data_IF_527196936360
#
_entry.id   IF_527196936360
#
_cell.length_a   1.000
_cell.length_b   1.000
_cell.length_c   1.000
_cell.angle_alpha   90.00
_cell.angle_beta   90.00
_cell.angle_gamma   90.00
#
_symmetry.space_group_name_H-M   'P 1'
#
loop_
_entity.id
_entity.type
_entity.pdbx_description
1 polymer ?
#
# COMPACT_ATOMS: atom_id res chain seq x y z
N UNK A 1 -33.77 32.94 -15.31
CA UNK A 1 -33.39 31.87 -14.41
C UNK A 1 -31.86 31.49 -13.91
N UNK A 2 -32.04 31.61 -12.92
CA UNK A 2 -30.57 31.30 -12.31
C UNK A 2 -30.87 29.76 -12.28
N UNK A 3 -30.04 28.93 -12.69
CA UNK A 3 -30.04 27.77 -12.40
C UNK A 3 -28.44 27.37 -11.20
N UNK A 4 -29.32 27.43 -10.55
CA UNK A 4 -28.34 27.47 -8.91
C UNK A 4 -28.07 26.14 -9.35
N UNK A 5 -26.73 25.45 -8.80
CA UNK A 5 -25.85 24.97 -8.70
C UNK A 5 -26.02 24.24 -7.75
N UNK A 6 -26.55 22.94 -7.53
CA UNK A 6 -26.41 22.20 -5.67
C UNK A 6 -25.09 22.39 -5.53
N UNK A 7 -24.79 22.80 -4.07
CA UNK A 7 -23.53 23.11 -3.23
C UNK A 7 -23.51 21.59 -3.53
N UNK A 8 -22.05 21.37 -3.60
CA UNK A 8 -21.74 19.88 -4.05
C UNK A 8 -21.61 19.17 -2.51
N UNK A 9 -22.38 17.71 -2.59
CA UNK A 9 -23.11 17.39 -1.18
C UNK A 9 -21.55 17.40 -0.42
N UNK A 10 -21.00 17.14 0.23
CA UNK A 10 -19.76 17.26 0.93
C UNK A 10 -19.68 15.19 1.12
N UNK A 11 -18.80 15.08 0.10
CA UNK A 11 -19.03 13.33 -0.17
C UNK A 11 -18.79 12.85 1.18
N UNK A 12 -19.84 11.81 1.32
CA UNK A 12 -19.49 11.32 2.99
C UNK A 12 -18.44 9.85 2.03
N UNK A 13 -17.38 10.49 2.48
CA UNK A 13 -15.69 9.54 2.25
C UNK A 13 -15.83 8.31 3.10
N UNK A 14 -16.59 7.51 3.01
CA UNK A 14 -16.73 6.27 3.56
C UNK A 14 -15.40 5.69 3.59
N UNK A 15 -13.94 5.32 4.13
CA UNK A 15 -13.13 4.17 4.18
C UNK A 15 -12.01 5.06 2.90
N UNK A 16 -11.88 6.21 3.09
CA UNK A 16 -10.84 7.08 2.15
C UNK A 16 -9.84 7.70 3.00
N UNK A 17 -10.00 7.45 4.53
CA UNK A 17 -9.02 8.68 4.70
C UNK A 17 -8.10 8.70 4.82
N UNK A 18 -7.10 7.97 4.41
CA UNK A 18 -5.53 8.14 3.92
C UNK A 18 -5.60 9.22 2.06
N UNK A 19 -6.78 8.66 1.74
CA UNK A 19 -6.67 9.37 0.56
C UNK A 19 -7.07 11.09 0.66
N UNK A 20 -7.80 11.02 1.87
CA UNK A 20 -8.20 12.34 1.97
C UNK A 20 -7.44 13.46 2.20
N UNK A 21 -6.73 12.85 3.17
CA UNK A 21 -5.63 13.33 4.30
C UNK A 21 -4.38 13.37 3.23
N UNK A 22 -4.53 12.74 2.02
CA UNK A 22 -3.20 13.32 1.27
C UNK A 22 -3.18 14.06 0.21
N UNK A 23 -4.51 13.81 0.14
CA UNK A 23 -5.09 14.62 -1.06
C UNK A 23 -5.11 16.37 -0.21
N UNK A 24 -5.54 16.89 0.93
CA UNK A 24 -5.25 18.13 2.00
C UNK A 24 -4.04 18.13 1.95
N UNK A 25 -2.66 17.74 2.15
CA UNK A 25 -1.39 18.31 2.23
C UNK A 25 -1.52 18.20 1.16
N UNK A 26 -1.57 17.84 -0.13
CA UNK A 26 -1.16 17.87 -1.35
C UNK A 26 -1.81 19.46 -1.74
N UNK A 27 -3.11 19.90 -1.67
CA UNK A 27 -3.90 20.78 -1.62
C UNK A 27 -3.23 22.15 -1.16
N UNK A 28 -2.41 21.90 0.33
CA UNK A 28 -1.58 23.12 0.82
C UNK A 28 -0.92 23.60 0.29
N UNK A 29 -0.09 22.47 -0.39
CA UNK A 29 1.17 22.49 -1.34
C UNK A 29 1.20 23.36 -2.40
N UNK A 30 -0.52 23.71 -3.20
CA UNK A 30 -0.78 24.27 -3.66
C UNK A 30 -0.60 26.16 -3.71
N UNK A 31 -0.44 27.06 -4.96
CA UNK A 31 0.40 28.08 -5.03
C UNK A 31 -0.75 29.14 -3.80
N UNK A 32 -2.37 28.42 -4.03
CA UNK A 32 -2.99 29.05 -2.73
C UNK A 32 -3.28 28.43 -1.82
N UNK A 33 -2.49 27.23 -1.34
CA UNK A 33 -3.20 26.45 -0.75
C UNK A 33 -3.57 26.84 0.90
N UNK A 34 -2.61 28.12 1.19
CA UNK A 34 -2.81 29.03 2.84
C UNK A 34 -4.60 29.29 2.66
N UNK A 35 -4.59 29.88 1.82
CA UNK A 35 -6.20 30.11 1.63
C UNK A 35 -7.31 29.21 1.44
N UNK A 36 -6.63 27.93 1.35
CA UNK A 36 -8.24 26.79 1.32
C UNK A 36 -8.74 26.59 2.92
N UNK A 37 -8.00 26.83 3.68
CA UNK A 37 -8.88 27.07 4.99
C UNK A 37 -10.08 27.77 5.76
N UNK A 38 -9.33 28.94 5.03
CA UNK A 38 -10.35 30.47 4.85
C UNK A 38 -11.14 30.32 3.80
N UNK A 39 -11.08 30.10 2.53
CA UNK A 39 -11.80 30.52 1.31
C UNK A 39 -13.31 29.90 1.10
N UNK A 40 -13.42 28.68 1.89
CA UNK A 40 -14.93 27.63 1.52
C UNK A 40 -14.68 26.90 -0.17
N UNK A 41 -13.27 26.31 -0.52
CA UNK A 41 -13.03 26.24 -1.79
C UNK A 41 -13.55 24.86 -1.76
N UNK A 42 -13.86 24.33 -3.20
CA UNK A 42 -14.00 22.67 -3.56
C UNK A 42 -13.04 22.25 -4.29
N UNK A 43 -12.30 20.95 -3.47
CA UNK A 43 -11.80 19.90 -4.24
C UNK A 43 -12.42 18.81 -4.78
N UNK A 44 -12.68 18.88 -5.74
CA UNK A 44 -12.78 17.49 -7.03
C UNK A 44 -11.76 16.67 -6.95
N UNK A 45 -11.76 15.66 -6.74
CA UNK A 45 -10.54 14.25 -6.71
C UNK A 45 -10.48 13.10 -7.69
N UNK A 46 -9.83 12.60 -7.78
CA UNK A 46 -9.61 11.02 -8.24
C UNK A 46 -10.73 10.36 -8.02
N UNK A 47 -10.92 10.41 -6.60
CA UNK A 47 -11.42 9.03 -5.95
C UNK A 47 -12.47 8.15 -6.69
N UNK A 48 -12.23 7.04 -6.77
CA UNK A 48 -13.05 5.92 -7.03
C UNK A 48 -13.44 4.98 -5.74
N UNK A 49 -14.86 5.61 -5.20
CA UNK A 49 -14.85 5.02 -4.01
C UNK A 49 -15.50 3.27 -3.57
N UNK A 50 -15.67 3.01 -5.02
CA UNK A 50 -15.84 1.72 -4.86
C UNK A 50 -14.67 0.81 -5.38
N UNK A 51 -14.04 1.57 -5.89
CA UNK A 51 -12.14 0.84 -6.04
C UNK A 51 -11.80 1.13 -4.82
N UNK A 52 -11.77 2.12 -4.27
CA UNK A 52 -11.57 2.67 -3.33
C UNK A 52 -11.94 1.61 -1.64
N UNK A 53 -13.01 1.36 -1.51
CA UNK A 53 -13.36 0.46 -1.02
C UNK A 53 -12.92 -0.94 -1.10
N UNK A 54 -12.80 -1.85 -2.08
CA UNK A 54 -12.09 -2.89 -2.44
C UNK A 54 -10.63 -2.59 -2.15
N UNK A 55 -9.79 -2.00 -2.60
CA UNK A 55 -8.43 -1.94 -2.47
C UNK A 55 -8.13 -1.77 -0.47
N UNK A 56 -8.82 -0.85 0.19
CA UNK A 56 -9.33 -1.18 1.40
C UNK A 56 -9.29 -2.55 1.81
N UNK A 57 -10.16 -3.21 2.27
CA UNK A 57 -10.35 -4.51 2.33
C UNK A 57 -9.95 -5.47 1.64
N UNK A 58 -9.31 -5.41 0.29
CA UNK A 58 -7.92 -6.59 0.13
C UNK A 58 -6.81 -6.74 0.74
N UNK A 59 -6.44 -4.67 0.82
CA UNK A 59 -5.20 -4.61 1.80
C UNK A 59 -5.17 -5.19 3.26
N UNK A 60 -6.07 -5.07 3.84
CA UNK A 60 -6.89 -5.25 5.38
C UNK A 60 -6.72 -6.83 5.29
N UNK A 61 -7.79 -7.95 4.43
CA UNK A 61 -7.86 -9.01 4.42
C UNK A 61 -6.70 -9.70 4.26
N UNK A 62 -5.42 -8.98 3.16
CA UNK A 62 -4.34 -9.84 2.96
C UNK A 62 -3.39 -9.82 4.03
N UNK A 63 -3.40 -8.46 4.76
CA UNK A 63 -2.43 -8.73 6.08
C UNK A 63 -2.98 -9.45 7.16
N UNK A 64 -4.55 -9.35 8.13
CA UNK A 64 -5.00 -10.49 8.60
C UNK A 64 -4.83 -11.91 8.09
N UNK A 65 -4.73 -12.18 6.85
CA UNK A 65 -4.54 -13.69 6.50
C UNK A 65 -3.34 -13.94 6.72
N UNK A 66 -2.31 -13.14 6.22
CA UNK A 66 -0.39 -13.32 6.28
C UNK A 66 -0.42 -12.99 7.94
N UNK A 67 -0.83 -12.43 8.70
CA UNK A 67 -0.76 -12.32 10.34
C UNK A 67 -1.14 -13.52 10.95
N UNK A 68 -2.57 -13.87 10.49
CA UNK A 68 -2.97 -15.35 10.77
C UNK A 68 -1.97 -16.91 10.77
N UNK A 69 -1.46 -16.47 9.42
CA UNK A 69 -0.48 -17.72 9.17
C UNK A 69 0.82 -17.81 10.31
N UNK A 70 0.98 -16.19 11.23
CA UNK A 70 2.21 -16.42 11.85
C UNK A 70 1.84 -16.29 13.20
N UNK A 71 0.70 -16.98 13.29
CA UNK A 71 0.62 -17.34 14.81
C UNK A 71 0.22 -16.37 15.62
N UNK A 72 -0.91 -16.63 16.72
CA UNK A 72 -1.29 -15.89 17.74
C UNK A 72 -0.27 -15.34 18.80
N UNK A 73 0.08 -14.00 18.88
CA UNK A 73 1.09 -13.41 19.87
C UNK A 73 0.34 -13.13 21.30
N UNK A 74 -0.96 -13.42 21.51
CA UNK A 74 -1.54 -13.27 22.99
C UNK A 74 -2.49 -12.12 22.83
N UNK A 75 -2.88 -11.93 24.26
CA UNK A 75 -4.31 -10.85 24.42
C UNK A 75 -3.43 -9.19 24.24
N UNK A 76 -4.20 -8.48 23.67
CA UNK A 76 -3.58 -7.49 23.92
C UNK A 76 -3.43 -6.52 25.25
N UNK A 77 -4.53 -7.07 26.28
CA UNK A 77 -4.14 -6.83 27.52
C UNK A 77 -4.79 -7.69 28.61
N UNK A 78 -4.20 -8.28 29.65
CA UNK A 78 -5.08 -8.74 30.45
C UNK A 78 -5.49 -8.40 31.72
N UNK A 79 -6.67 -8.72 32.55
CA UNK A 79 -6.74 -8.48 33.62
C UNK A 79 -7.69 -9.37 34.81
N UNK A 80 -7.76 -8.93 35.72
CA UNK A 80 -8.94 -10.22 36.51
C UNK A 80 -10.19 -10.06 36.22
N UNK A 81 -11.15 -11.19 35.81
CA UNK A 81 -12.26 -11.19 36.32
C UNK A 81 -13.03 -10.49 37.02
N UNK A 82 -13.30 -8.79 36.98
CA UNK A 82 -13.91 -8.17 38.27
C UNK A 82 -15.11 -7.14 37.38
N UNK A 83 -16.05 -6.96 38.36
CA UNK A 83 -16.63 -5.79 37.46
C UNK A 83 -15.81 -4.29 37.31
N UNK A 84 -16.10 -3.94 36.36
CA UNK A 84 -15.90 -2.61 35.39
C UNK A 84 -14.59 -3.11 33.89
N UNK A 85 -14.52 -4.33 33.94
CA UNK A 85 -13.46 -4.96 32.79
C UNK A 85 -14.05 -4.28 31.41
N UNK A 86 -15.60 -3.99 31.18
CA UNK A 86 -16.19 -3.47 29.92
C UNK A 86 -15.38 -2.26 29.78
N UNK A 87 -15.43 -1.33 30.28
CA UNK A 87 -14.72 -0.20 30.51
C UNK A 87 -13.41 -0.27 29.76
N UNK A 88 -12.55 -1.60 30.59
CA UNK A 88 -10.90 -1.56 30.28
C UNK A 88 -11.31 -1.98 28.67
N UNK A 89 -11.97 -3.37 28.36
CA UNK A 89 -12.16 -3.24 26.98
C UNK A 89 -12.39 -2.21 26.04
N UNK A 90 -12.92 -1.57 26.70
CA UNK A 90 -13.85 -0.50 25.30
C UNK A 90 -12.15 0.44 25.38
N UNK A 91 -11.18 0.54 25.86
CA UNK A 91 -10.37 1.43 26.05
C UNK A 91 -9.19 0.51 24.81
N UNK A 92 -9.21 -0.57 24.33
CA UNK A 92 -8.70 -1.31 23.18
C UNK A 92 -8.93 -0.49 22.20
N UNK A 93 -8.03 -0.15 21.47
CA UNK A 93 -8.57 0.17 20.15
C UNK A 93 -8.99 -0.71 18.74
N UNK A 94 -9.85 -1.03 18.40
CA UNK A 94 -10.77 -1.51 17.70
C UNK A 94 -10.45 -0.84 16.59
N UNK A 95 -10.05 -1.20 15.36
CA UNK A 95 -9.77 -0.55 13.87
C UNK A 95 -11.24 -0.27 13.71
N UNK A 96 -11.03 1.23 13.18
CA UNK A 96 -12.56 1.88 12.75
C UNK A 96 -13.13 1.44 11.25
N UNK A 97 -12.01 0.79 10.76
CA UNK A 97 -12.72 -0.15 9.83
C UNK A 97 -13.60 -1.57 9.68
N UNK A 98 -12.70 -2.23 10.99
CA UNK A 98 -13.55 -3.39 11.39
C UNK A 98 -14.95 -3.57 11.92
N UNK A 99 -15.79 -2.51 11.85
CA UNK A 99 -17.08 -2.54 12.48
C UNK A 99 -17.73 -3.13 13.17
N UNK A 100 -17.41 -4.39 12.97
CA UNK A 100 -17.67 -5.70 13.47
C UNK A 100 -17.29 -6.73 14.32
N UNK A 101 -16.43 -6.33 14.59
CA UNK A 101 -15.60 -6.52 15.63
C UNK A 101 -15.75 -5.75 17.27
N UNK A 102 -15.28 -6.56 17.91
CA UNK A 102 -15.90 -6.32 19.62
C UNK A 102 -14.91 -6.80 20.28
N UNK A 103 -13.95 -5.50 21.32
CA UNK A 103 -13.35 -6.00 22.74
C UNK A 103 -14.10 -7.06 22.73
N UNK A 104 -13.56 -8.16 23.94
CA UNK A 104 -14.32 -9.14 24.71
C UNK A 104 -13.22 -9.89 25.85
N UNK A 105 -13.45 -10.13 26.71
CA UNK A 105 -13.07 -11.07 27.99
C UNK A 105 -13.08 -11.81 27.52
N UNK A 106 -12.02 -13.19 27.80
CA UNK A 106 -11.92 -14.81 28.23
C UNK A 106 -12.95 -14.45 29.74
N UNK A 107 -13.69 -15.87 29.76
CA UNK A 107 -14.63 -15.78 31.20
C UNK A 107 -13.66 -17.57 31.63
N UNK A 108 -13.52 -17.86 30.57
CA UNK A 108 -13.55 -19.34 30.80
C UNK A 108 -12.77 -20.37 29.60
N UNK A 109 -11.90 -20.91 30.08
CA UNK A 109 -10.81 -22.12 29.36
C UNK A 109 -11.17 -23.68 29.57
N UNK A 110 -11.92 -23.80 30.19
CA UNK A 110 -12.79 -24.71 30.45
C UNK A 110 -13.87 -25.42 29.44
N UNK A 111 -13.35 -26.58 28.85
CA UNK A 111 -14.50 -26.82 28.16
C UNK A 111 -14.32 -26.10 26.88
N UNK A 112 -13.59 -25.45 26.49
CA UNK A 112 -13.76 -24.43 25.26
C UNK A 112 -12.81 -22.92 25.40
N UNK A 113 -13.45 -22.55 25.01
CA UNK A 113 -12.80 -20.85 25.43
C UNK A 113 -14.23 -20.07 25.16
N UNK A 114 -14.65 -19.24 26.29
CA UNK A 114 -16.10 -18.55 26.19
C UNK A 114 -15.16 -17.34 26.03
N UNK A 115 -15.92 -16.42 25.60
CA UNK A 115 -15.71 -14.94 26.14
C UNK A 115 -16.95 -14.04 25.42
N UNK A 116 -16.91 -13.20 26.43
CA UNK A 116 -18.09 -11.85 26.86
C UNK A 116 -17.59 -10.82 26.01
N UNK A 117 -18.41 -10.16 25.10
CA UNK A 117 -18.16 -9.03 24.42
C UNK A 117 -18.76 -7.93 25.35
N UNK A 118 -17.86 -6.47 25.38
CA UNK A 118 -18.06 -4.99 26.39
C UNK A 118 -18.62 -4.46 25.55
N UNK A 119 -20.05 -4.57 24.60
CA UNK A 119 -20.70 -3.82 23.96
C UNK A 119 -22.13 -4.34 24.44
N UNK A 120 -22.58 -5.32 25.47
CA UNK A 120 -23.63 -6.37 25.75
C UNK A 120 -23.95 -7.15 24.96
N UNK A 121 -23.39 -7.71 23.53
CA UNK A 121 -23.49 -8.90 23.45
C UNK A 121 -23.70 -10.78 24.63
N UNK A 122 -24.29 -11.21 23.86
CA UNK A 122 -24.04 -12.35 24.75
C UNK A 122 -23.34 -13.20 24.99
N UNK A 123 -22.41 -13.70 25.62
CA UNK A 123 -20.85 -14.32 26.17
C UNK A 123 -21.56 -15.56 25.36
N UNK A 124 -20.22 -15.98 24.33
CA UNK A 124 -20.75 -17.23 23.58
C UNK A 124 -19.11 -17.79 23.58
N UNK A 125 -19.33 -19.13 22.67
CA UNK A 125 -18.01 -19.51 22.65
C UNK A 125 -17.10 -19.35 21.67
N UNK A 126 -15.86 -19.56 21.62
CA UNK A 126 -14.68 -19.30 20.36
C UNK A 126 -14.98 -20.52 19.63
N UNK A 127 -14.55 -20.56 18.36
CA UNK A 127 -14.48 -21.55 17.10
C UNK A 127 -13.46 -22.28 17.56
N UNK A 128 -13.81 -23.42 17.13
CA UNK A 128 -12.35 -24.60 17.66
C UNK A 128 -11.23 -24.31 16.92
N UNK A 129 -11.40 -24.03 15.70
CA UNK A 129 -9.98 -23.23 14.82
C UNK A 129 -9.57 -22.49 15.80
N UNK A 130 -10.23 -21.53 15.53
CA UNK A 130 -9.28 -19.91 16.64
C UNK A 130 -9.14 -20.77 18.24
N UNK A 131 -9.63 -21.46 18.79
CA UNK A 131 -9.21 -21.85 19.88
C UNK A 131 -7.58 -22.71 19.43
N UNK A 132 -7.40 -23.87 18.98
CA UNK A 132 -6.61 -24.37 17.98
C UNK A 132 -5.26 -23.14 17.64
N UNK A 133 -5.50 -22.43 17.05
CA UNK A 133 -4.64 -21.16 16.39
C UNK A 133 -4.47 -20.39 17.34
N UNK A 134 -5.08 -20.61 18.54
CA UNK A 134 -4.13 -19.64 19.58
C UNK A 134 -3.05 -20.43 20.65
N UNK A 135 -3.72 -21.86 20.61
CA UNK A 135 -2.88 -22.57 21.69
C UNK A 135 -1.87 -23.03 20.64
N UNK A 136 -1.55 -22.93 19.46
CA UNK A 136 -0.63 -23.15 18.68
C UNK A 136 0.57 -21.87 18.73
N UNK A 137 0.00 -20.86 19.04
CA UNK A 137 0.94 -19.37 19.50
C UNK A 137 0.77 -19.23 21.17
N UNK A 138 0.29 -18.43 21.30
CA UNK A 138 0.92 -17.63 23.40
C UNK A 138 -0.11 -18.53 24.04
N UNK A 139 -1.10 -19.27 23.49
CA UNK A 139 -3.07 -19.59 24.30
C UNK A 139 -3.35 -18.54 24.12
N UNK A 140 -4.54 -18.69 25.21
CA UNK A 140 -5.49 -17.67 25.86
C UNK A 140 -5.62 -17.97 27.49
N UNK A 141 -5.84 -17.20 27.97
CA UNK A 141 -5.96 -17.53 29.74
C UNK A 141 -7.49 -16.60 29.91
N UNK A 142 -8.11 -17.03 31.04
CA UNK A 142 -8.76 -16.06 31.59
C UNK A 142 -8.77 -14.89 32.00
N UNK A 143 -9.49 -13.70 31.60
CA UNK A 143 -9.18 -12.00 32.01
C UNK A 143 -8.14 -11.76 30.84
N UNK A 144 -7.59 -12.71 30.00
CA UNK A 144 -7.47 -11.99 28.49
C UNK A 144 -8.44 -10.92 27.96
N UNK A 145 -7.95 -9.73 27.35
CA UNK A 145 -9.12 -9.01 26.47
C UNK A 145 -8.79 -9.01 25.09
N UNK A 146 -9.53 -9.27 24.30
CA UNK A 146 -9.14 -10.08 22.70
C UNK A 146 -10.20 -9.05 22.02
N UNK A 147 -9.52 -9.24 20.63
CA UNK A 147 -10.84 -8.49 19.84
C UNK A 147 -11.58 -10.44 19.28
N UNK A 148 -13.05 -10.03 18.89
CA UNK A 148 -13.82 -11.14 18.69
C UNK A 148 -14.68 -10.43 17.26
N UNK A 149 -15.21 -11.35 16.61
CA UNK A 149 -16.19 -11.44 15.16
C UNK A 149 -16.87 -12.01 15.67
N UNK A 150 -18.78 -11.92 15.82
CA UNK A 150 -19.96 -12.89 16.07
C UNK A 150 -20.35 -13.41 14.86
N UNK A 151 -20.13 -14.80 15.02
CA UNK A 151 -20.51 -15.67 13.56
C UNK A 151 -21.87 -16.19 13.25
N UNK A 152 -22.68 -15.01 14.24
CA UNK A 152 -24.31 -14.83 13.89
C UNK A 152 -25.02 -15.96 15.14
N UNK A 153 -24.45 -17.00 15.10
CA UNK A 153 -24.65 -18.60 15.68
C UNK A 153 -24.47 -18.71 17.12
N UNK A 154 -24.16 -17.46 17.65
CA UNK A 154 -23.71 -17.50 19.18
C UNK A 154 -22.49 -17.93 19.23
N UNK A 155 -21.64 -17.69 18.27
CA UNK A 155 -20.09 -18.04 18.40
C UNK A 155 -19.29 -17.05 18.04
N UNK A 156 -17.96 -16.73 18.55
CA UNK A 156 -17.31 -15.83 18.13
C UNK A 156 -15.88 -16.21 17.03
N UNK A 157 -15.44 -15.55 16.40
CA UNK A 157 -13.81 -15.46 15.76
C UNK A 157 -12.98 -14.79 16.44
N UNK A 158 -11.84 -15.31 16.84
CA UNK A 158 -11.04 -14.48 17.18
C UNK A 158 -10.30 -13.67 16.27
N UNK A 159 -10.13 -12.28 16.68
CA UNK A 159 -9.15 -11.78 15.99
C UNK A 159 -7.67 -10.87 16.03
N UNK A 160 -7.08 -10.27 15.50
CA UNK A 160 -5.86 -10.00 15.82
C UNK A 160 -5.44 -9.04 14.94
N UNK A 161 -5.15 -8.17 15.75
CA UNK A 161 -4.88 -6.39 15.29
C UNK A 161 -3.16 -6.94 14.38
N UNK A 162 -3.65 -6.65 12.67
CA UNK A 162 -1.87 -7.27 12.14
C UNK A 162 -0.66 -6.14 13.04
N UNK A 163 0.21 -7.25 13.04
CA UNK A 163 1.70 -6.05 13.51
C UNK A 163 2.28 -5.97 12.35
N UNK A 164 2.65 -6.79 11.16
CA UNK A 164 2.43 -6.56 9.63
C UNK A 164 1.94 -5.19 9.31
N UNK A 165 2.50 -4.59 8.46
CA UNK A 165 1.57 -3.72 7.60
C UNK A 165 1.78 -3.23 6.69
N UNK A 166 0.77 -2.78 5.68
CA UNK A 166 1.08 -2.42 3.98
C UNK A 166 0.46 -1.23 3.18
N UNK A 167 0.68 -1.16 2.11
CA UNK A 167 0.14 0.16 1.17
C UNK A 167 -0.74 -0.61 0.12
N UNK A 168 -1.59 -0.22 -0.92
CA UNK A 168 -2.03 0.22 -2.16
C UNK A 168 -2.06 1.09 -2.97
N UNK A 169 -2.36 1.25 -3.96
CA UNK A 169 -2.77 2.49 -4.58
C UNK A 169 -3.13 1.80 -5.94
N UNK A 170 -3.74 2.49 -6.70
CA UNK A 170 -4.55 1.95 -7.81
C UNK A 170 -4.54 3.06 -8.57
N UNK A 171 -4.28 2.80 -9.75
CA UNK A 171 -3.97 4.44 -10.73
C UNK A 171 -4.57 3.90 -11.93
N UNK A 172 -4.87 4.96 -13.39
CA UNK A 172 -5.46 4.89 -14.26
C UNK A 172 -4.10 5.34 -14.98
N UNK A 173 -3.80 4.31 -16.00
CA UNK A 173 -2.35 4.86 -16.84
C UNK A 173 -2.22 5.62 -17.76
N UNK A 174 -3.17 6.09 -17.98
CA UNK A 174 -3.16 6.67 -19.35
C UNK A 174 -3.68 8.66 -18.78
N UNK A 175 -3.85 8.49 -17.39
CA UNK A 175 -4.01 9.88 -16.92
C UNK A 175 -2.95 10.47 -15.93
N UNK A 176 -2.56 9.25 -15.26
CA UNK A 176 -2.19 9.21 -13.90
C UNK A 176 -3.34 9.26 -12.47
N UNK A 177 -4.15 9.27 -12.66
CA UNK A 177 -5.32 9.49 -11.81
C UNK A 177 -5.47 8.48 -11.08
N UNK A 178 -4.81 8.74 -9.56
CA UNK A 178 -4.93 7.51 -8.32
C UNK A 178 -6.39 7.53 -8.34
N UNK A 179 -7.13 6.31 -8.47
CA UNK A 179 -8.75 5.81 -8.13
C UNK A 179 -8.14 5.45 -6.85
N UNK A 180 -7.65 5.13 -6.27
CA UNK A 180 -7.86 4.12 -4.98
C UNK A 180 -6.19 4.75 -3.91
N UNK A 181 -6.58 4.72 -2.55
CA UNK A 181 -5.29 5.00 -2.03
C UNK A 181 -5.38 4.15 -0.38
N UNK A 182 -4.63 3.27 -0.02
CA UNK A 182 -5.11 3.15 1.53
C UNK A 182 -3.05 2.95 1.89
N UNK A 183 -2.96 3.83 3.03
CA UNK A 183 -1.45 4.06 3.30
C UNK A 183 -1.52 3.23 5.03
N UNK A 184 -1.96 2.01 5.15
CA UNK A 184 -1.84 1.21 6.41
C UNK A 184 -2.85 0.21 6.55
N UNK A 185 -2.68 -0.87 7.39
CA UNK A 185 -3.94 -1.38 7.73
C UNK A 185 -4.96 -1.01 8.52
N UNK A 186 -5.05 0.32 9.19
CA UNK A 186 -5.77 1.10 9.64
C UNK A 186 -5.70 2.67 10.04
N UNK A 187 -6.19 3.11 9.69
CA UNK A 187 -6.07 5.04 9.64
C UNK A 187 -6.47 5.29 11.31
N UNK A 188 -7.05 4.85 11.77
CA UNK A 188 -7.54 4.88 13.28
C UNK A 188 -6.76 4.90 14.08
N UNK A 189 -5.34 3.49 13.69
CA UNK A 189 -4.06 3.01 14.59
C UNK A 189 -3.27 4.12 14.12
N UNK A 190 -3.21 4.33 12.80
CA UNK A 190 -2.00 4.96 12.21
C UNK A 190 -2.27 5.88 11.28
N UNK A 191 -2.04 7.03 11.06
CA UNK A 191 -2.13 7.88 10.45
C UNK A 191 -0.89 8.38 9.13
N UNK A 192 -0.05 7.42 9.68
CA UNK A 192 1.07 7.38 8.50
C UNK A 192 0.83 6.64 7.30
N UNK A 193 1.13 7.60 6.19
CA UNK A 193 0.38 7.01 4.72
C UNK A 193 1.72 6.40 4.31
N UNK A 194 1.85 5.20 4.37
CA UNK A 194 2.54 4.51 3.46
C UNK A 194 3.08 4.61 1.88
N UNK A 195 1.46 4.20 1.41
CA UNK A 195 1.80 4.28 -0.07
C UNK A 195 2.76 5.91 -0.57
N UNK A 196 2.22 6.94 0.59
CA UNK A 196 3.22 8.13 -0.30
C UNK A 196 4.04 8.50 0.45
N UNK A 197 4.34 8.25 1.81
CA UNK A 197 5.65 8.29 2.55
C UNK A 197 6.81 7.14 3.21
N UNK A 198 6.20 5.84 3.01
CA UNK A 198 7.52 5.05 2.98
C UNK A 198 8.29 4.63 2.39
N UNK A 199 9.07 5.42 2.48
CA UNK A 199 10.55 5.07 1.58
C UNK A 199 11.06 3.12 2.21
N UNK A 200 10.69 2.69 0.29
CA UNK A 200 11.29 0.98 0.99
C UNK A 200 11.97 0.74 -0.75
N UNK A 201 12.88 -0.05 0.09
CA UNK A 201 13.40 -0.95 -1.44
C UNK A 201 12.45 -2.06 -2.00
N UNK A 202 12.13 -1.56 -3.32
CA UNK A 202 11.42 -2.33 -4.41
C UNK A 202 11.90 -3.31 -4.58
N UNK A 203 13.24 -3.85 -4.60
CA UNK A 203 13.48 -5.19 -4.78
C UNK A 203 13.54 -5.51 -6.23
N UNK A 204 13.19 -6.98 -6.95
CA UNK A 204 12.90 -7.33 -7.59
C UNK A 204 11.95 -6.45 -8.51
N UNK A 205 10.83 -5.71 -8.15
CA UNK A 205 10.19 -4.84 -8.82
C UNK A 205 10.46 -4.15 -9.62
N UNK A 206 11.83 -3.47 -9.17
CA UNK A 206 12.87 -2.13 -10.05
C UNK A 206 13.47 -3.31 -11.32
N UNK A 207 13.49 -4.69 -11.55
CA UNK A 207 14.44 -5.59 -12.45
C UNK A 207 13.29 -4.46 -14.00
N UNK A 208 12.27 -4.40 -14.26
CA UNK A 208 11.64 -4.00 -15.06
C UNK A 208 12.18 -2.92 -15.86
N UNK A 209 12.67 -1.87 -15.26
CA UNK A 209 13.56 -0.73 -15.53
C UNK A 209 14.82 -0.95 -16.03
N UNK A 210 15.74 -1.47 -15.37
CA UNK A 210 16.67 -2.27 -15.67
C UNK A 210 16.53 -2.99 -17.14
N UNK A 211 15.64 -3.85 -17.48
CA UNK A 211 15.60 -4.46 -18.56
C UNK A 211 15.01 -4.04 -19.55
N UNK A 212 14.28 -2.47 -19.21
CA UNK A 212 13.81 -1.57 -20.38
C UNK A 212 14.89 -0.65 -20.76
N UNK A 213 15.98 -0.72 -19.99
CA UNK A 213 16.98 -0.01 -20.43
C UNK A 213 18.00 -0.74 -21.28
N UNK A 214 17.93 -1.98 -21.62
CA UNK A 214 18.74 -2.75 -21.89
C UNK A 214 17.83 -2.86 -23.38
N UNK A 215 16.95 -3.02 -23.49
CA UNK A 215 16.15 -2.88 -24.48
C UNK A 215 16.75 -1.96 -25.94
N UNK A 216 16.14 -0.63 -24.89
CA UNK A 216 16.60 0.94 -25.40
C UNK A 216 18.50 1.04 -26.23
N UNK A 217 18.69 -0.01 -25.61
CA UNK A 217 20.16 -0.16 -25.71
C UNK A 217 20.52 -1.37 -26.79
N UNK A 218 19.49 -1.90 -27.36
CA UNK A 218 20.52 -2.67 -28.22
C UNK A 218 20.00 -4.58 -27.91
N UNK A 219 19.53 -4.52 -26.76
CA UNK A 219 19.15 -5.94 -26.61
C UNK A 219 18.07 -6.32 -27.01
N UNK A 220 17.78 -7.37 -27.09
CA UNK A 220 16.20 -8.28 -27.21
C UNK A 220 15.75 -9.07 -26.85
N UNK A 221 14.42 -9.22 -26.49
CA UNK A 221 13.81 -10.30 -25.74
C UNK A 221 14.08 -11.67 -25.64
N UNK A 222 15.23 -11.95 -26.85
CA UNK A 222 15.65 -13.49 -27.33
C UNK A 222 17.29 -13.38 -26.98
N UNK A 223 17.91 -12.16 -26.80
CA UNK A 223 19.09 -11.86 -26.39
C UNK A 223 19.35 -13.08 -25.54
N UNK A 224 20.73 -13.60 -25.63
CA UNK A 224 20.90 -14.64 -24.09
C UNK A 224 22.05 -13.20 -23.17
N UNK A 225 21.25 -14.18 -21.90
CA UNK A 225 22.41 -13.64 -21.13
C UNK A 225 22.79 -14.49 -19.99
N UNK A 226 23.93 -15.13 -19.52
CA UNK A 226 24.37 -15.83 -18.89
C UNK A 226 23.64 -15.71 -17.37
N UNK A 227 22.71 -16.97 -16.84
CA UNK A 227 22.49 -16.48 -15.30
C UNK A 227 23.51 -17.51 -14.61
N UNK A 228 25.26 -17.20 -13.99
CA UNK A 228 25.63 -17.86 -13.16
C UNK A 228 26.43 -17.09 -12.31
N UNK A 229 27.95 -17.88 -11.15
CA UNK A 229 28.16 -16.90 -10.79
C UNK A 229 28.80 -15.68 -10.86
N UNK A 230 28.92 -14.20 -10.13
CA UNK A 230 29.23 -13.18 -10.78
C UNK A 230 30.13 -12.88 -9.60
N UNK A 231 31.51 -12.06 -9.26
CA UNK A 231 32.08 -10.94 -8.63
C UNK A 231 32.63 -10.23 -8.98
N UNK A 232 32.38 -8.92 -8.53
CA UNK A 232 32.64 -7.52 -8.57
C UNK A 232 33.21 -7.05 -7.81
N UNK A 233 34.08 -6.08 -8.04
CA UNK A 233 34.68 -5.17 -7.24
C UNK A 233 33.58 -4.07 -6.52
N UNK A 234 33.16 -3.84 -5.68
CA UNK A 234 32.03 -2.70 -4.96
C UNK A 234 32.90 -1.69 -4.98
N UNK A 235 32.08 -1.01 -4.68
CA UNK A 235 32.42 1.15 -4.83
C UNK A 235 33.25 1.19 -3.50
N UNK A 236 33.11 0.14 -2.53
CA UNK A 236 34.08 0.18 -1.21
C UNK A 236 35.57 -0.82 -1.38
N UNK A 237 35.70 -1.35 -2.69
CA UNK A 237 36.25 -2.08 -2.92
C UNK A 237 36.61 -3.46 -2.67
N UNK A 238 35.47 -4.25 -1.96
CA UNK A 238 35.39 -4.99 -1.22
C UNK A 238 35.12 -6.04 -2.54
N UNK A 239 34.61 -7.23 -2.61
CA UNK A 239 34.65 -8.62 -3.62
C UNK A 239 32.61 -8.57 -3.42
N UNK A 240 32.27 -7.98 -4.39
CA UNK A 240 30.69 -8.13 -4.46
C UNK A 240 30.15 -9.04 -4.78
N UNK A 241 29.53 -10.34 -4.29
CA UNK A 241 29.12 -11.49 -4.95
C UNK A 241 27.19 -11.90 -4.85
N UNK A 242 26.89 -11.13 -5.64
CA UNK A 242 25.29 -11.23 -5.36
C UNK A 242 24.90 -13.03 -6.30
N UNK A 243 23.82 -13.09 -5.55
CA UNK A 243 23.36 -14.30 -5.76
C UNK A 243 22.10 -14.28 -6.14
N UNK A 244 21.36 -15.66 -6.46
CA UNK A 244 19.96 -16.13 -7.01
C UNK A 244 19.26 -15.85 -5.59
N UNK A 245 18.15 -15.79 -5.43
CA UNK A 245 17.07 -16.30 -4.35
C UNK A 245 17.17 -17.23 -3.87
N UNK A 246 16.69 -18.11 -5.46
CA UNK A 246 16.88 -19.61 -4.58
C UNK A 246 18.64 -19.90 -4.78
N UNK A 247 19.70 -19.87 -4.79
CA UNK A 247 21.11 -19.98 -5.27
C UNK A 247 21.15 -20.93 -6.18
N UNK A 248 20.64 -21.48 -6.78
CA UNK A 248 21.24 -22.29 -8.47
C UNK A 248 21.46 -20.97 -9.12
N UNK A 249 21.80 -22.14 -10.52
CA UNK A 249 22.16 -21.09 -11.18
C UNK A 249 21.54 -22.01 -13.09
N UNK A 250 21.16 -21.55 -13.70
CA UNK A 250 20.73 -22.16 -15.04
C UNK A 250 21.27 -22.06 -16.40
N UNK A 251 21.91 -21.05 -16.21
CA UNK A 251 23.24 -20.93 -17.48
C UNK A 251 22.79 -19.78 -18.50
N UNK A 252 23.01 -20.35 -19.69
CA UNK A 252 22.54 -18.96 -20.69
C UNK A 252 21.12 -19.59 -20.99
N UNK A 253 20.69 -17.89 -20.47
CA UNK A 253 19.40 -17.96 -21.02
C UNK A 253 18.61 -16.82 -21.43
N UNK A 254 17.66 -16.56 -22.16
CA UNK A 254 17.00 -15.50 -22.60
C UNK A 254 16.86 -14.27 -21.57
N UNK A 255 17.02 -12.94 -22.36
CA UNK A 255 16.15 -12.03 -21.42
C UNK A 255 15.20 -12.20 -20.97
N UNK A 256 14.07 -12.43 -21.98
CA UNK A 256 12.97 -12.70 -20.92
C UNK A 256 12.17 -13.26 -19.99
N UNK A 257 13.20 -14.85 -20.01
CA UNK A 257 13.14 -15.75 -19.53
C UNK A 257 14.03 -15.17 -17.62
N UNK A 258 15.04 -14.59 -18.04
CA UNK A 258 15.57 -13.77 -17.17
C UNK A 258 15.15 -13.23 -16.23
N UNK A 259 14.04 -12.21 -16.64
CA UNK A 259 12.94 -10.98 -16.25
C UNK A 259 12.10 -11.80 -15.50
N UNK A 260 11.21 -13.18 -16.15
CA UNK A 260 10.06 -14.03 -15.87
C UNK A 260 10.47 -14.26 -14.48
N UNK A 261 12.03 -15.24 -14.52
CA UNK A 261 12.20 -16.41 -13.21
C UNK A 261 12.96 -15.20 -12.22
N UNK A 262 13.52 -13.70 -12.23
CA UNK A 262 13.64 -12.70 -11.51
C UNK A 262 15.10 -13.39 -11.13
N UNK A 263 16.30 -13.16 -12.33
CA UNK A 263 17.44 -13.76 -12.02
C UNK A 263 18.05 -12.54 -11.78
N UNK A 264 19.15 -12.28 -10.34
CA UNK A 264 19.87 -10.99 -10.01
C UNK A 264 21.02 -11.40 -11.16
N UNK A 265 21.52 -12.05 -11.22
CA UNK A 265 23.31 -12.07 -12.06
C UNK A 265 22.63 -11.98 -13.19
N UNK A 266 22.07 -12.55 -13.75
CA UNK A 266 21.15 -11.63 -14.98
C UNK A 266 21.58 -10.20 -14.80
N UNK A 267 20.21 -9.50 -14.08
CA UNK A 267 20.07 -8.58 -14.35
C UNK A 267 21.43 -7.39 -14.08
N UNK A 268 22.38 -7.94 -13.18
CA UNK A 268 23.61 -7.28 -12.80
C UNK A 268 24.20 -7.37 -13.84
N UNK A 269 24.55 -8.39 -14.55
CA UNK A 269 25.51 -8.36 -16.18
C UNK A 269 24.96 -7.43 -17.63
N UNK A 270 23.69 -7.19 -17.31
CA UNK A 270 22.85 -6.30 -17.98
C UNK A 270 22.72 -5.15 -17.76
N UNK A 271 22.82 -4.89 -16.16
CA UNK A 271 23.61 -3.45 -15.79
C UNK A 271 24.71 -3.02 -15.97
N UNK A 272 25.75 -3.19 -16.12
CA UNK A 272 26.78 -3.66 -16.12
C UNK A 272 27.33 -3.42 -17.58
N UNK A 273 26.73 -4.33 -18.69
CA UNK A 273 26.60 -4.26 -20.28
C UNK A 273 26.28 -3.00 -20.75
N UNK A 274 25.47 -2.30 -19.84
CA UNK A 274 24.34 -1.49 -20.50
C UNK A 274 25.14 0.00 -19.58
N UNK A 275 25.53 -0.43 -18.93
CA UNK A 275 26.41 0.77 -17.97
C UNK A 275 24.88 1.58 -16.88
N UNK A 276 25.45 1.44 -15.25
CA UNK A 276 24.91 1.92 -14.42
C UNK A 276 24.31 3.59 -14.38
N UNK A 277 24.84 4.33 -15.26
CA UNK A 277 24.45 5.94 -15.30
C UNK A 277 23.19 5.62 -16.72
N UNK A 278 23.03 4.92 -17.52
CA UNK A 278 21.76 5.04 -18.64
C UNK A 278 20.71 4.01 -17.33
N UNK A 279 20.99 3.28 -17.06
CA UNK A 279 19.58 2.51 -15.69
C UNK A 279 18.90 3.85 -14.54
N UNK A 280 19.63 4.01 -14.24
CA UNK A 280 19.65 5.51 -13.01
C UNK A 280 18.88 6.57 -13.79
N UNK A 281 19.22 7.22 -15.02
CA UNK A 281 18.74 7.97 -16.22
C UNK A 281 17.58 7.73 -16.39
N UNK A 282 17.01 6.49 -16.48
CA UNK A 282 15.85 5.34 -17.13
C UNK A 282 15.29 5.43 -16.09
N UNK A 283 15.33 5.11 -14.94
CA UNK A 283 14.61 5.33 -13.14
C UNK A 283 14.14 7.00 -12.93
N UNK A 284 15.13 7.74 -13.16
CA UNK A 284 14.31 9.10 -13.17
C UNK A 284 13.69 9.39 -14.23
N UNK A 285 13.77 9.01 -15.45
CA UNK A 285 12.69 9.23 -16.04
C UNK A 285 11.11 8.97 -16.63
N UNK A 286 11.35 7.40 -15.37
CA UNK A 286 10.20 6.62 -15.12
C UNK A 286 9.33 7.38 -13.88
N UNK A 287 10.34 7.72 -13.32
CA UNK A 287 9.43 8.38 -12.28
C UNK A 287 9.77 7.61 -11.18
N UNK A 288 10.13 6.35 -11.28
CA UNK A 288 10.47 5.56 -9.81
C UNK A 288 11.34 6.15 -8.73
N UNK A 289 12.14 7.17 -9.26
CA UNK A 289 12.90 7.60 -7.93
C UNK A 289 13.51 9.01 -8.67
N UNK A 290 13.26 10.17 -7.31
CA UNK A 290 14.04 11.58 -7.93
C UNK A 290 15.64 11.35 -8.57
N UNK A 291 16.19 10.84 -8.01
CA UNK A 291 18.08 10.43 -7.92
C UNK A 291 18.16 9.33 -7.42
N UNK A 292 19.36 8.92 -8.52
CA UNK A 292 19.84 7.40 -8.20
C UNK A 292 21.63 7.30 -8.26
N UNK A 293 22.13 7.01 -7.45
CA UNK A 293 23.44 6.67 -7.63
C UNK A 293 23.76 4.85 -8.75
N UNK A 294 24.67 5.54 -9.50
CA UNK A 294 24.77 4.65 -10.40
C UNK A 294 25.58 3.67 -10.05
N UNK A 295 25.60 2.50 -9.32
CA UNK A 295 26.11 1.77 -8.64
C UNK A 295 24.99 0.45 -8.58
N UNK A 296 25.65 -0.80 -9.38
CA UNK A 296 25.25 -2.44 -9.45
C UNK A 296 24.23 -2.61 -8.55
N UNK A 297 24.32 -2.42 -7.44
CA UNK A 297 23.18 -2.89 -6.02
C UNK A 297 22.00 -2.31 -6.33
N UNK A 298 21.69 -0.96 -7.08
CA UNK A 298 20.65 -0.49 -7.43
C UNK A 298 20.23 -1.06 -8.81
N UNK A 299 20.76 -1.87 -9.97
CA UNK A 299 19.90 -2.91 -10.16
C UNK A 299 19.13 -3.99 -9.70
N UNK A 300 19.07 -4.32 -8.74
CA UNK A 300 18.63 -5.18 -8.12
C UNK A 300 17.63 -4.62 -7.02
N UNK A 301 17.30 -3.02 -7.09
CA UNK A 301 16.48 -2.55 -6.11
C UNK A 301 16.69 -1.97 -5.05
N UNK A 302 18.17 -1.77 -4.73
CA UNK A 302 18.63 -1.30 -3.61
C UNK A 302 18.38 -0.10 -3.01
N UNK A 303 17.96 1.04 -3.56
CA UNK A 303 17.43 2.30 -3.40
C UNK A 303 15.73 1.90 -3.00
N UNK A 304 15.43 3.48 -2.34
CA UNK A 304 14.16 3.48 -1.99
C UNK A 304 13.18 4.21 -2.82
N UNK A 305 12.21 3.70 -3.11
CA UNK A 305 10.92 4.39 -3.73
C UNK A 305 9.90 4.25 -2.50
N UNK A 306 8.39 4.88 -3.15
CA UNK A 306 7.51 4.62 -2.30
C UNK A 306 5.89 3.85 -3.58
N UNK A 307 5.19 2.91 -3.44
CA UNK A 307 4.13 2.27 -3.88
C UNK A 307 3.53 3.27 -4.58
N UNK A 308 3.77 4.60 -4.27
CA UNK A 308 2.94 5.76 -5.44
C UNK A 308 3.89 6.16 -6.68
N UNK A 309 5.07 6.12 -6.52
CA UNK A 309 5.70 6.32 -7.30
C UNK A 309 5.99 5.36 -8.20
N UNK A 310 6.09 3.89 -7.65
CA UNK A 310 6.66 2.79 -8.35
C UNK A 310 5.24 2.70 -9.22
N UNK A 311 3.58 2.69 -8.82
CA UNK A 311 2.47 2.58 -9.10
C UNK A 311 2.31 3.40 -10.68
N UNK A 312 3.07 4.70 -10.65
CA UNK A 312 3.20 5.66 -11.30
C UNK A 312 3.56 5.11 -12.46
N UNK A 313 5.40 5.13 -12.09
CA UNK A 313 6.54 4.30 -13.17
C UNK A 313 6.16 3.25 -14.13
N UNK A 314 5.29 1.85 -13.69
CA UNK A 314 5.15 0.83 -14.10
C UNK A 314 3.39 1.43 -15.06
N UNK A 315 3.00 2.40 -15.30
CA UNK A 315 2.06 3.20 -15.46
C UNK A 315 2.53 3.13 -17.34
N UNK A 316 4.02 3.45 -17.48
CA UNK A 316 4.92 3.85 -18.72
C UNK A 316 4.22 2.49 -19.69
N UNK A 317 4.68 1.11 -19.65
CA UNK A 317 4.52 -0.11 -19.33
C UNK A 317 3.03 0.08 -20.17
N UNK A 318 2.31 0.06 -19.86
CA UNK A 318 1.22 0.12 -19.90
C UNK A 318 0.60 1.42 -21.55
N UNK A 319 1.04 2.65 -21.23
CA UNK A 319 0.06 3.91 -22.33
C UNK A 319 1.40 4.09 -22.89
N UNK A 320 2.39 3.31 -23.21
CA UNK A 320 3.16 2.86 -24.71
C UNK A 320 4.31 4.07 -24.17
N UNK A 321 4.98 3.68 -23.57
CA UNK A 321 6.43 4.57 -22.65
C UNK A 321 6.06 6.64 -22.37
N UNK A 322 5.00 6.32 -22.41
CA UNK A 322 4.91 8.05 -21.58
C UNK A 322 4.39 7.72 -20.05
N UNK A 323 5.75 8.56 -19.29
CA UNK A 323 5.59 8.87 -18.18
C UNK A 323 4.58 9.32 -17.53
N UNK A 324 3.44 9.27 -16.78
CA UNK A 324 2.20 9.80 -15.84
C UNK A 324 3.12 10.53 -14.42
N UNK A 325 2.32 11.45 -14.33
CA UNK A 325 2.74 11.80 -13.04
C UNK A 325 1.50 11.81 -11.75
N UNK A 326 1.68 10.55 -10.96
CA UNK A 326 0.24 10.64 -10.03
C UNK A 326 0.03 11.87 -9.42
N UNK A 327 -1.39 11.92 -9.37
CA UNK A 327 -2.15 12.81 -8.94
C UNK A 327 -3.67 12.56 -8.04
N UNK A 328 -3.90 12.86 -7.01
CA UNK A 328 -5.31 13.00 -6.49
C UNK A 328 -6.21 14.23 -6.48
N UNK A 329 -5.62 15.33 -6.65
CA UNK A 329 -6.27 16.27 -6.99
C UNK A 329 -6.96 16.75 -8.45
N UNK A 330 -8.18 16.52 -8.91
CA UNK A 330 -8.87 16.88 -10.54
C UNK A 330 -9.07 18.25 -10.46
N UNK A 331 -9.44 19.12 -9.57
CA UNK A 331 -10.01 20.76 -9.93
C UNK A 331 -10.36 21.30 -8.36
N UNK A 332 -9.80 22.46 -8.06
CA UNK A 332 -10.26 22.81 -7.04
C UNK A 332 -11.06 24.48 -7.88
N UNK A 333 -12.21 24.72 -7.19
CA UNK A 333 -12.78 25.73 -7.09
C UNK A 333 -12.67 26.66 -6.13
N UNK A 334 -12.82 27.98 -6.24
CA UNK A 334 -13.08 29.31 -4.99
C UNK A 334 -14.82 28.97 -4.83
N UNK A 335 -14.90 30.13 -4.10
CA UNK A 335 -16.29 29.60 -3.42
C UNK A 335 -16.99 30.59 -4.67
N UNK A 336 -16.62 31.14 -5.26
CA UNK A 336 -17.49 31.93 -6.35
C UNK A 336 -17.74 30.90 -7.83
N UNK A 337 -17.11 29.58 -7.37
CA UNK A 337 -17.12 28.67 -8.52
C UNK A 337 -16.23 28.28 -9.61
N UNK A 338 -15.09 29.71 -9.77
CA UNK A 338 -13.69 29.75 -10.68
C UNK A 338 -13.20 28.30 -9.94
N UNK A 339 -12.49 27.92 -11.12
CA UNK A 339 -11.57 27.43 -11.55
C UNK A 339 -10.10 27.78 -11.01
N UNK A 340 -9.66 27.45 -10.10
CA UNK A 340 -8.06 27.72 -9.35
C UNK A 340 -6.82 26.79 -9.69
N UNK A 341 -7.52 25.71 -9.97
CA UNK A 341 -6.34 24.52 -10.43
C UNK A 341 -6.99 23.95 -10.93
N UNK A 342 -6.35 23.09 -11.76
CA UNK A 342 -7.05 22.03 -12.97
C UNK A 342 -5.36 21.04 -13.38
N UNK A 343 -5.37 19.65 -12.65
CA UNK A 343 -4.78 18.41 -12.99
C UNK A 343 -3.94 18.68 -14.83
N UNK A 344 -5.44 18.04 -15.61
CA UNK A 344 -5.47 18.32 -16.61
C UNK A 344 -4.32 20.01 -17.54
N UNK A 345 -3.48 19.31 -17.98
CA UNK A 345 -2.79 20.80 -18.05
C UNK A 345 -3.38 20.90 -19.78
N UNK A 346 -3.77 19.94 -20.58
CA UNK A 346 -3.71 19.68 -21.95
C UNK A 346 -4.85 20.83 -22.77
N UNK A 347 -4.36 21.29 -23.15
CA UNK A 347 -5.40 22.19 -23.85
C UNK A 347 -6.60 21.65 -25.05
N UNK A 348 -7.67 21.85 -24.04
CA UNK A 348 -8.62 21.40 -25.12
C UNK A 348 -9.41 22.59 -25.56
N UNK A 349 -9.30 22.92 -27.02
CA UNK A 349 -9.62 24.48 -27.50
C UNK A 349 -11.28 24.07 -27.82
N UNK A 350 -11.78 23.01 -27.57
CA UNK A 350 -13.56 22.83 -27.76
C UNK A 350 -14.36 22.77 -26.35
N UNK A 351 -13.31 21.74 -25.51
CA UNK A 351 -14.17 22.19 -23.92
C UNK A 351 -14.11 23.62 -23.36
N UNK A 352 -14.40 24.60 -24.18
CA UNK A 352 -15.00 25.99 -23.84
C UNK A 352 -16.06 26.19 -23.02
N UNK A 353 -17.19 25.16 -23.69
CA UNK A 353 -18.71 24.65 -23.17
C UNK A 353 -18.79 24.70 -22.02
N UNK A 354 -19.24 25.56 -21.33
CA UNK A 354 -20.21 24.99 -19.64
C UNK A 354 -21.34 24.35 -20.35
N UNK A 355 -21.33 23.04 -18.92
CA UNK A 355 -22.55 22.31 -18.92
C UNK A 355 -23.70 22.96 -18.79
#
# INVERSE_FOLDING_TARGET
DLKVNLAPIRAKYTYADFFVEETRRRALQLPFGKKLTEGGFYIRTTLDSTLQQEARNALMAGLERYDRRHGWRGAPKSMALAPGWETEAMTLRVPSERVQWRSAIVESTEGGVRVHPATGEPAGQLLGEDVAWARAGKGLKVGDLVFVESDGAGRYKLEQVPQVNGALVALEPQSGRVMAMVGGYSYSISNFNRATQAMRQPGSSFKPFVYATALENGFTPSSVVVDGPISMRGADGQDWNPENYNKDYLGPLVLRRGLELSRNTMTVRLAESVGMRKVADMAVKFGVVNSMQPVLAMALGAGETTPLKLTGAYAAFLNGGRRVDPHLIEIVQDREGKTVFRADRRSCPRCRAAF
#
